data_IF_612660447886
#
_entry.id   IF_612660447886
#
_cell.length_a   1.000
_cell.length_b   1.000
_cell.length_c   1.000
_cell.angle_alpha   90.00
_cell.angle_beta   90.00
_cell.angle_gamma   90.00
#
_symmetry.space_group_name_H-M   'P 1'
#
loop_
_entity.id
_entity.type
_entity.pdbx_description
1 polymer ?
#
# COMPACT_ATOMS: atom_id res chain seq x y z
N UNK A 1 -44.96 -51.14 -19.91
CA UNK A 1 -44.27 -50.61 -19.26
C UNK A 1 -43.46 -49.02 -19.76
N UNK A 2 -43.71 -48.09 -19.45
CA UNK A 2 -43.22 -46.50 -19.97
C UNK A 2 -42.15 -46.44 -18.62
N UNK A 3 -40.55 -46.41 -19.50
CA UNK A 3 -39.41 -45.64 -18.63
C UNK A 3 -39.96 -43.97 -18.08
N UNK A 4 -39.62 -44.22 -16.38
CA UNK A 4 -39.81 -42.96 -16.22
C UNK A 4 -38.53 -42.25 -16.61
N UNK A 5 -38.34 -41.57 -17.68
CA UNK A 5 -36.86 -40.44 -17.47
C UNK A 5 -37.03 -39.92 -16.45
N UNK A 6 -36.12 -39.89 -15.37
CA UNK A 6 -35.57 -39.16 -14.72
C UNK A 6 -34.79 -37.69 -14.93
N UNK A 7 -35.34 -36.63 -15.33
CA UNK A 7 -35.07 -35.17 -15.45
C UNK A 7 -33.64 -35.25 -14.30
N UNK A 8 -33.14 -35.03 -14.34
CA UNK A 8 -31.71 -34.58 -13.81
C UNK A 8 -31.53 -33.47 -13.70
N UNK A 9 -32.46 -32.60 -12.74
CA UNK A 9 -31.70 -31.27 -12.73
C UNK A 9 -30.55 -30.79 -12.21
N UNK A 10 -29.47 -30.76 -13.40
CA UNK A 10 -28.19 -30.35 -12.64
C UNK A 10 -28.60 -28.85 -12.28
N UNK A 11 -27.89 -28.94 -11.14
CA UNK A 11 -27.89 -27.36 -10.39
C UNK A 11 -27.44 -26.30 -10.98
N UNK A 12 -27.74 -25.43 -11.30
CA UNK A 12 -27.01 -24.30 -11.92
C UNK A 12 -25.69 -23.80 -11.51
N UNK A 13 -24.88 -23.70 -12.19
CA UNK A 13 -23.46 -22.88 -11.50
C UNK A 13 -23.69 -22.08 -10.83
N UNK A 14 -23.48 -21.64 -9.26
CA UNK A 14 -23.87 -21.04 -8.65
C UNK A 14 -22.67 -19.62 -9.02
N UNK A 15 -23.11 -18.14 -9.87
CA UNK A 15 -22.67 -17.32 -9.98
C UNK A 15 -21.83 -16.70 -9.01
N UNK A 16 -20.77 -17.06 -9.52
CA UNK A 16 -19.54 -16.18 -8.43
C UNK A 16 -19.90 -14.72 -8.19
N UNK A 17 -20.38 -14.87 -7.19
CA UNK A 17 -20.35 -12.68 -6.66
C UNK A 17 -19.73 -11.92 -6.61
N UNK A 18 -19.35 -11.49 -7.97
CA UNK A 18 -18.34 -10.37 -7.95
C UNK A 18 -18.01 -9.78 -6.84
N UNK A 19 -17.31 -9.28 -6.46
CA UNK A 19 -17.02 -8.42 -4.70
C UNK A 19 -16.97 -6.79 -5.60
N UNK A 20 -18.13 -6.23 -4.77
CA UNK A 20 -18.20 -4.85 -5.72
C UNK A 20 -16.72 -3.75 -5.23
N UNK A 21 -16.94 -2.48 -5.97
CA UNK A 21 -15.72 -1.45 -5.63
C UNK A 21 -15.88 -1.29 -4.04
N UNK A 22 -16.89 -1.28 -3.63
CA UNK A 22 -17.05 -0.81 -2.04
C UNK A 22 -16.31 -1.81 -1.44
N UNK A 23 -16.20 -3.02 -1.51
CA UNK A 23 -15.76 -4.28 -0.80
C UNK A 23 -14.13 -4.27 -0.75
N UNK A 24 -13.93 -3.98 -2.62
CA UNK A 24 -12.87 -3.53 -2.33
C UNK A 24 -12.05 -2.77 -1.77
N UNK A 25 -12.68 -1.30 -1.93
CA UNK A 25 -11.95 0.10 -0.85
C UNK A 25 -12.09 -0.92 0.60
N UNK A 26 -12.75 -1.11 0.97
CA UNK A 26 -13.26 -1.65 2.64
C UNK A 26 -12.08 -2.31 3.04
N UNK A 27 -11.77 -3.46 1.99
CA UNK A 27 -10.79 -4.29 2.33
C UNK A 27 -9.24 -3.38 2.34
N UNK A 28 -9.27 -2.70 1.36
CA UNK A 28 -7.98 -2.17 0.91
C UNK A 28 -7.65 -1.12 2.46
N UNK A 29 -8.73 -0.82 3.18
CA UNK A 29 -8.62 0.34 4.09
C UNK A 29 -8.25 -0.59 5.31
N UNK A 30 -8.15 -1.85 5.36
CA UNK A 30 -7.11 -2.26 6.80
C UNK A 30 -5.77 -2.40 6.73
N UNK A 31 -5.52 -2.07 5.55
CA UNK A 31 -3.70 -1.66 4.88
C UNK A 31 -3.03 -0.12 6.53
N UNK A 32 -4.48 0.29 6.64
CA UNK A 32 -4.27 1.58 7.18
C UNK A 32 -3.55 1.15 8.85
N UNK A 33 -3.81 -0.13 9.10
CA UNK A 33 -3.52 -0.66 10.46
C UNK A 33 -1.85 -1.20 10.17
N UNK A 34 -1.48 -1.69 9.02
CA UNK A 34 0.25 -1.27 8.86
C UNK A 34 1.14 -0.13 9.14
N UNK A 35 0.49 1.01 8.73
CA UNK A 35 1.27 2.25 9.27
C UNK A 35 1.41 1.93 11.07
N UNK A 36 0.16 2.36 12.09
CA UNK A 36 0.57 2.81 13.35
C UNK A 36 1.73 1.18 13.80
N UNK A 37 0.88 0.15 12.95
CA UNK A 37 1.65 -1.19 13.71
C UNK A 37 3.00 -1.00 13.41
N UNK A 38 3.59 -0.81 11.99
CA UNK A 38 4.92 -0.97 11.69
C UNK A 38 5.46 0.04 12.29
N UNK A 39 4.99 1.20 11.90
CA UNK A 39 5.98 2.45 13.01
C UNK A 39 6.44 2.02 14.43
N UNK A 40 5.38 1.23 15.17
CA UNK A 40 5.67 1.02 16.48
C UNK A 40 6.21 -0.05 16.43
N UNK A 41 6.11 -0.96 16.00
CA UNK A 41 7.42 -1.87 15.84
C UNK A 41 8.65 -1.72 15.37
N UNK A 42 9.18 -0.61 14.34
CA UNK A 42 10.23 -0.10 13.93
C UNK A 42 10.55 0.99 15.03
N UNK A 43 9.82 1.02 15.80
CA UNK A 43 9.96 2.81 17.11
C UNK A 43 10.79 1.71 18.03
N UNK A 44 10.20 0.73 18.28
CA UNK A 44 10.94 -0.41 19.18
C UNK A 44 11.80 -0.95 18.88
N UNK A 45 12.23 -1.35 17.85
CA UNK A 45 13.35 -2.89 17.56
C UNK A 45 14.54 -1.69 16.69
N UNK A 46 14.10 -0.76 16.60
CA UNK A 46 15.36 0.65 15.47
C UNK A 46 16.00 1.92 16.29
N UNK A 47 14.56 2.09 17.53
CA UNK A 47 14.90 3.63 17.77
C UNK A 47 14.09 4.94 16.70
N UNK A 48 14.22 5.34 17.04
CA UNK A 48 14.22 6.55 16.54
C UNK A 48 14.47 6.84 15.04
N UNK A 49 14.31 8.01 13.75
CA UNK A 49 14.62 7.89 12.31
C UNK A 49 15.68 9.25 12.74
N UNK A 50 17.01 8.84 13.65
CA UNK A 50 17.67 9.94 13.64
C UNK A 50 19.30 9.82 12.83
N UNK A 51 19.55 8.64 11.87
CA UNK A 51 20.35 8.05 11.63
C UNK A 51 20.16 6.93 10.04
N UNK A 52 20.77 7.20 9.39
CA UNK A 52 20.69 6.32 7.93
C UNK A 52 20.33 4.74 8.52
N UNK A 53 21.13 3.99 9.33
CA UNK A 53 20.89 3.51 9.78
C UNK A 53 19.74 2.78 10.58
N UNK A 54 18.98 3.08 11.49
CA UNK A 54 17.43 3.55 12.05
C UNK A 54 16.96 3.43 10.96
N UNK A 55 17.09 4.32 10.02
CA UNK A 55 15.80 4.69 8.71
C UNK A 55 15.98 3.53 8.53
N UNK A 56 16.90 2.63 7.61
CA UNK A 56 17.02 1.54 6.76
C UNK A 56 16.43 0.65 7.43
N UNK A 57 16.85 0.47 8.67
CA UNK A 57 15.92 -0.87 9.62
C UNK A 57 14.45 -0.63 9.62
N UNK A 58 14.05 0.89 10.16
CA UNK A 58 13.32 1.08 10.68
C UNK A 58 11.93 0.55 9.30
N UNK A 59 12.43 1.26 7.78
CA UNK A 59 11.82 1.56 6.99
C UNK A 59 11.40 0.02 6.37
N UNK A 60 12.56 -0.83 6.68
CA UNK A 60 12.30 -2.33 6.27
C UNK A 60 11.19 -3.03 7.31
N UNK A 61 11.20 -2.99 8.56
CA UNK A 61 10.14 -3.31 9.08
C UNK A 61 8.89 -2.92 8.91
N UNK A 62 8.90 -1.05 8.85
CA UNK A 62 7.66 -0.79 8.83
C UNK A 62 6.63 -1.67 7.35
N UNK A 63 8.01 -1.44 6.38
CA UNK A 63 7.68 -1.77 5.10
C UNK A 63 7.36 -3.33 4.65
N UNK A 64 8.01 -3.78 5.54
CA UNK A 64 7.14 -5.12 5.24
C UNK A 64 6.01 -5.63 6.16
N UNK A 65 5.91 -4.95 7.66
CA UNK A 65 4.19 -4.99 7.98
C UNK A 65 3.39 -4.18 6.90
N UNK A 66 3.53 -3.13 6.60
CA UNK A 66 2.75 -2.49 5.69
C UNK A 66 2.30 -3.08 4.22
N UNK A 67 3.33 -3.74 3.72
CA UNK A 67 3.49 -4.08 2.55
C UNK A 67 2.45 -5.26 2.49
N UNK A 68 2.40 -6.67 3.78
CA UNK A 68 1.72 -7.39 3.90
C UNK A 68 0.03 -7.44 4.19
N UNK A 69 -0.10 -5.96 4.94
CA UNK A 69 -1.71 -5.89 4.72
C UNK A 69 -2.22 -5.56 3.33
N UNK A 70 -1.08 -4.38 2.50
CA UNK A 70 -1.57 -4.45 1.27
C UNK A 70 -1.89 -5.86 0.52
N UNK A 71 -0.95 -6.68 0.43
CA UNK A 71 -0.72 -8.15 -0.31
C UNK A 71 -1.86 -8.98 0.21
N UNK A 72 -2.57 -8.54 1.17
CA UNK A 72 -3.65 -9.21 1.86
C UNK A 72 -4.96 -8.81 1.29
N UNK A 73 -4.76 -7.56 0.97
CA UNK A 73 -5.54 -6.59 0.70
C UNK A 73 -6.68 -6.94 -0.42
N UNK A 74 -5.32 -6.98 -1.46
CA UNK A 74 -5.42 -7.11 -2.90
C UNK A 74 -5.36 -8.42 -3.43
N UNK A 75 -5.32 -9.71 -2.29
CA UNK A 75 -5.40 -10.94 -2.78
C UNK A 75 -4.40 -11.45 -3.73
N UNK A 76 -3.25 -10.75 -3.44
CA UNK A 76 -1.90 -10.64 -4.16
C UNK A 76 -1.56 -11.97 -5.09
N UNK A 77 -1.53 -12.43 -5.84
CA UNK A 77 -0.80 -13.80 -6.20
C UNK A 77 0.76 -13.72 -5.75
N UNK A 78 1.57 -12.26 -5.93
CA UNK A 78 2.77 -12.02 -6.07
C UNK A 78 2.83 -11.43 -4.60
N UNK A 79 2.34 -12.03 -3.76
CA UNK A 79 2.22 -11.78 -2.34
C UNK A 79 4.16 -11.27 -1.23
N UNK A 80 4.99 -12.20 -1.40
CA UNK A 80 6.17 -12.12 -1.24
C UNK A 80 6.70 -11.04 -1.96
N UNK A 81 6.74 -10.60 -3.13
CA UNK A 81 7.09 -9.86 -4.68
C UNK A 81 6.67 -8.21 -3.67
N UNK A 82 5.54 -8.30 -3.46
CA UNK A 82 4.73 -7.12 -3.21
C UNK A 82 5.42 -6.56 -1.46
N UNK A 83 5.52 -7.50 -0.36
CA UNK A 83 5.87 -7.42 0.49
C UNK A 83 7.32 -6.57 0.51
N UNK A 84 8.55 -7.58 0.02
CA UNK A 84 9.56 -7.10 -0.57
C UNK A 84 10.14 -5.67 -0.93
N UNK A 85 9.20 -5.51 -1.81
CA UNK A 85 9.23 -4.15 -3.09
C UNK A 85 8.76 -3.04 -1.92
N UNK A 86 7.78 -3.42 -0.94
CA UNK A 86 7.06 -2.07 -0.01
C UNK A 86 8.37 -2.28 0.89
N UNK A 87 8.93 -2.84 1.59
CA UNK A 87 10.15 -2.91 2.63
C UNK A 87 11.17 -2.42 1.95
N UNK A 88 11.64 -2.67 0.69
CA UNK A 88 12.68 -2.16 0.29
C UNK A 88 12.69 -1.10 -0.30
N UNK A 89 11.29 -0.36 -1.09
CA UNK A 89 11.03 1.38 -1.15
C UNK A 89 10.95 2.16 -0.11
N UNK A 90 10.96 1.33 1.18
CA UNK A 90 10.46 2.42 2.35
C UNK A 90 11.73 2.07 2.46
N UNK A 91 12.34 1.31 2.77
CA UNK A 91 13.97 1.74 3.86
C UNK A 91 14.63 2.33 2.50
N UNK A 92 14.95 2.13 1.40
CA UNK A 92 15.82 3.38 0.72
C UNK A 92 14.91 4.81 0.34
N UNK A 93 13.88 4.66 0.48
CA UNK A 93 13.15 6.42 0.42
C UNK A 93 13.34 6.67 1.86
N UNK A 94 13.03 6.32 3.07
CA UNK A 94 13.31 6.74 4.11
C UNK A 94 14.92 6.92 4.66
N UNK A 95 15.80 6.15 4.31
CA UNK A 95 16.84 6.91 4.61
C UNK A 95 17.56 7.73 3.49
N UNK A 96 16.94 7.80 2.54
CA UNK A 96 17.80 8.95 1.28
C UNK A 96 16.73 10.63 1.98
N UNK A 97 15.43 10.02 1.86
CA UNK A 97 14.73 11.11 2.90
C UNK A 97 14.75 12.01 3.94
N UNK A 98 15.28 10.93 5.06
CA UNK A 98 15.49 11.41 5.85
C UNK A 98 17.17 12.04 6.28
N UNK A 99 17.56 11.64 5.26
CA UNK A 99 19.25 11.91 5.07
C UNK A 99 19.12 13.47 4.42
N UNK A 100 18.19 13.42 3.82
CA UNK A 100 18.71 14.92 2.35
C UNK A 100 17.98 16.21 3.41
N UNK A 101 17.00 15.81 4.20
CA UNK A 101 16.82 16.95 5.53
C UNK A 101 17.24 16.98 6.60
N UNK A 102 18.72 16.15 6.53
CA UNK A 102 19.27 16.36 7.97
C UNK A 102 18.21 15.71 8.64
N UNK A 103 17.17 14.81 9.05
CA UNK A 103 16.81 14.45 9.82
C UNK A 103 15.60 15.39 10.61
N UNK A 104 15.74 16.36 10.33
CA UNK A 104 14.62 17.60 10.46
C UNK A 104 12.89 17.30 10.32
N UNK A 105 12.26 18.22 11.22
CA UNK A 105 10.83 17.86 12.07
C UNK A 105 9.97 18.39 11.49
N UNK A 106 10.40 19.31 10.69
CA UNK A 106 9.74 20.73 10.37
C UNK A 106 8.67 20.17 9.10
N UNK A 107 7.71 20.93 8.98
CA UNK A 107 6.44 20.36 8.28
C UNK A 107 7.28 20.46 6.63
N UNK A 108 8.25 21.32 6.60
CA UNK A 108 8.57 21.35 5.38
C UNK A 108 9.59 20.09 4.66
N UNK A 109 10.57 19.73 6.02
CA UNK A 109 11.54 18.46 5.66
C UNK A 109 10.20 16.72 5.90
N UNK A 110 9.22 17.12 6.46
CA UNK A 110 8.86 15.71 6.66
C UNK A 110 7.68 15.73 5.33
N UNK A 111 7.53 16.84 5.00
CA UNK A 111 6.96 16.78 2.99
C UNK A 111 7.68 16.14 2.13
N UNK A 112 8.86 16.69 2.25
CA UNK A 112 10.14 16.18 1.39
C UNK A 112 10.26 14.64 1.59
N UNK A 113 10.48 14.96 2.94
CA UNK A 113 11.04 13.14 2.86
C UNK A 113 9.52 12.16 3.04
N UNK A 114 8.55 12.25 2.72
CA UNK A 114 7.38 12.09 2.51
C UNK A 114 7.18 12.41 1.16
N UNK A 115 7.74 12.61 0.27
CA UNK A 115 7.64 12.66 -1.15
C UNK A 115 8.59 11.88 -1.67
N UNK A 116 9.81 12.27 -1.14
CA UNK A 116 10.95 11.27 -1.72
C UNK A 116 10.53 9.76 -1.32
N UNK A 117 10.18 9.17 -0.02
CA UNK A 117 9.89 7.74 0.09
C UNK A 117 8.35 7.14 -0.48
N UNK A 118 7.41 8.21 -0.71
CA UNK A 118 6.19 7.76 -1.54
C UNK A 118 7.06 7.38 -2.83
N UNK A 119 7.80 8.53 -3.27
CA UNK A 119 8.41 7.99 -4.60
C UNK A 119 9.02 6.62 -4.95
N UNK A 120 9.99 6.26 -3.92
CA UNK A 120 10.87 4.79 -3.65
C UNK A 120 9.72 3.84 -3.50
N UNK A 121 8.86 4.01 -2.37
CA UNK A 121 7.62 2.98 -2.11
C UNK A 121 7.11 2.91 -3.68
N UNK A 122 6.15 3.74 -4.59
CA UNK A 122 5.92 4.17 -5.72
C UNK A 122 6.57 3.14 -7.05
N UNK A 123 8.05 3.50 -7.20
CA UNK A 123 8.81 3.03 -8.34
C UNK A 123 8.99 1.25 -7.68
N UNK A 124 9.08 0.96 -6.71
CA UNK A 124 9.18 -0.47 -5.96
C UNK A 124 8.03 -1.61 -6.65
N UNK A 125 6.97 -0.85 -5.98
CA UNK A 125 5.39 -1.47 -6.40
C UNK A 125 5.28 -1.59 -7.91
N UNK A 126 5.63 -0.17 -8.62
CA UNK A 126 5.72 -0.12 -9.89
C UNK A 126 6.21 -1.54 -10.33
N UNK A 127 7.31 -1.75 -10.10
CA UNK A 127 7.97 -2.79 -11.14
C UNK A 127 7.58 -3.86 -10.37
N UNK A 128 6.82 -4.11 -9.73
CA UNK A 128 5.75 -5.65 -9.09
C UNK A 128 4.25 -5.33 -10.04
N UNK A 129 3.89 -4.27 -10.13
CA UNK A 129 2.60 -4.07 -11.19
C UNK A 129 3.04 -4.10 -12.48
N UNK A 130 4.19 -3.48 -13.47
CA UNK A 130 4.48 -3.47 -14.31
C UNK A 130 3.85 -4.99 -15.80
N UNK A 131 4.57 -5.80 -14.89
CA UNK A 131 4.22 -7.15 -15.31
C UNK A 131 2.66 -7.74 -15.47
N UNK A 132 1.42 -7.14 -14.29
CA UNK A 132 0.06 -7.11 -14.51
C UNK A 132 -1.21 -6.41 -15.27
N UNK A 133 0.11 -4.93 -15.31
CA UNK A 133 -1.08 -3.86 -15.65
C UNK A 133 -0.60 -2.89 -16.97
N UNK A 134 1.08 -3.45 -17.20
CA UNK A 134 1.59 -2.71 -18.21
C UNK A 134 1.90 -1.06 -18.18
N UNK A 135 2.20 -0.36 -19.20
CA UNK A 135 2.48 0.93 -18.89
C UNK A 135 1.85 1.82 -17.75
N UNK A 136 0.79 1.79 -17.61
CA UNK A 136 -0.14 2.24 -16.79
C UNK A 136 0.65 2.21 -15.19
N UNK A 137 1.42 1.31 -14.71
CA UNK A 137 1.60 1.46 -13.58
C UNK A 137 3.11 1.88 -12.88
N UNK A 138 3.39 2.73 -14.12
CA UNK A 138 4.42 3.79 -14.30
C UNK A 138 3.75 4.94 -13.80
N UNK A 139 2.53 5.25 -13.55
CA UNK A 139 1.75 6.65 -13.31
C UNK A 139 1.66 6.88 -11.98
N UNK A 140 1.68 4.80 -11.17
CA UNK A 140 1.72 5.08 -9.57
C UNK A 140 2.51 5.40 -8.66
N UNK A 141 3.92 5.68 -9.20
CA UNK A 141 5.02 6.53 -8.71
C UNK A 141 4.29 7.86 -7.96
N UNK A 142 4.86 8.25 -9.25
CA UNK A 142 3.59 9.63 -9.26
C UNK A 142 2.66 10.21 -8.57
N UNK A 143 1.90 9.39 -7.90
CA UNK A 143 0.78 9.53 -7.12
C UNK A 143 1.02 9.16 -5.74
N UNK A 144 1.79 8.08 -5.85
CA UNK A 144 2.11 7.73 -4.44
C UNK A 144 2.88 8.99 -3.61
N UNK A 145 4.14 9.42 -4.95
CA UNK A 145 4.67 10.60 -3.82
C UNK A 145 4.02 11.60 -3.67
N UNK A 146 2.74 12.15 -4.38
CA UNK A 146 2.07 13.12 -4.07
C UNK A 146 0.54 12.87 -2.60
N UNK A 147 0.14 11.84 -2.72
CA UNK A 147 -0.21 10.97 -1.52
C UNK A 147 0.56 10.77 -0.50
N UNK A 148 1.76 10.21 -0.07
CA UNK A 148 2.77 10.48 0.79
C UNK A 148 3.09 11.63 1.25
N UNK A 149 3.29 12.85 0.52
CA UNK A 149 3.78 13.99 0.95
C UNK A 149 2.53 15.13 1.75
N UNK A 150 0.86 14.71 1.38
CA UNK A 150 0.38 15.15 2.00
C UNK A 150 -0.13 14.28 3.17
N UNK A 151 -0.20 12.78 3.57
CA UNK A 151 -0.05 12.18 4.46
C UNK A 151 0.99 12.96 5.73
N UNK A 152 2.29 13.19 5.57
CA UNK A 152 3.19 14.00 6.27
C UNK A 152 2.73 15.13 6.81
N UNK A 153 2.04 16.14 5.37
CA UNK A 153 1.44 17.45 5.72
C UNK A 153 0.24 17.62 6.83
N UNK A 154 -0.55 16.30 6.26
CA UNK A 154 -1.79 16.62 7.31
C UNK A 154 -1.65 15.97 8.97
N UNK A 155 -0.21 14.99 9.16
CA UNK A 155 0.05 14.40 10.59
C UNK A 155 0.29 15.36 10.58
N UNK A 156 1.12 16.52 10.65
CA UNK A 156 2.13 17.66 11.35
C UNK A 156 1.54 18.82 11.61
N UNK A 157 0.61 19.08 10.58
CA UNK A 157 -0.58 19.97 10.81
C UNK A 157 -1.59 20.03 11.89
N UNK A 158 -2.04 18.44 12.28
CA UNK A 158 -2.61 17.83 13.38
C UNK A 158 -2.01 17.93 14.87
N UNK A 159 -0.91 18.71 14.78
CA UNK A 159 0.74 18.63 15.55
C UNK A 159 0.34 17.08 16.38
N UNK A 160 0.59 15.51 15.57
CA UNK A 160 0.70 14.53 16.24
C UNK A 160 2.18 14.56 16.25
N UNK A 161 3.04 13.99 17.47
CA UNK A 161 4.51 13.96 17.95
C UNK A 161 4.88 12.93 16.57
N UNK A 162 5.71 14.37 15.88
CA UNK A 162 6.55 14.29 14.83
C UNK A 162 7.88 14.30 15.39
N UNK A 163 8.35 14.61 16.59
CA UNK A 163 9.22 15.32 17.28
C UNK A 163 10.24 13.49 17.63
N UNK A 164 9.07 12.67 17.76
CA UNK A 164 9.71 11.62 18.10
C UNK A 164 10.32 10.35 16.81
N UNK A 165 10.26 10.88 15.23
CA UNK A 165 11.02 10.60 14.39
C UNK A 165 10.39 9.36 13.74
N UNK A 166 9.15 8.80 14.21
CA UNK A 166 8.70 8.14 13.66
C UNK A 166 9.45 7.50 11.84
N UNK A 167 9.41 6.06 11.25
CA UNK A 167 9.43 5.50 10.04
C UNK A 167 8.02 6.34 8.96
N UNK A 168 7.21 6.61 9.51
CA UNK A 168 5.66 7.08 9.05
C UNK A 168 5.42 7.92 9.17
N UNK A 169 4.10 8.40 8.89
CA UNK A 169 3.16 9.77 9.16
C UNK A 169 2.14 9.15 10.39
N UNK A 170 1.63 10.29 11.28
CA UNK A 170 0.64 9.74 12.29
C UNK A 170 -0.61 9.11 11.25
N UNK A 171 -1.46 8.77 12.45
CA UNK A 171 -3.28 7.94 12.14
C UNK A 171 -3.48 8.60 11.17
N UNK A 172 -3.97 10.09 11.57
CA UNK A 172 -4.42 10.71 10.39
C UNK A 172 -4.06 10.59 8.92
N UNK A 173 -2.64 11.03 8.67
CA UNK A 173 -2.15 10.50 7.54
C UNK A 173 -2.22 9.89 6.49
N UNK A 174 -2.25 8.57 8.27
CA UNK A 174 -2.67 6.85 7.12
C UNK A 174 -3.41 6.63 7.19
N UNK A 175 -4.83 7.15 7.26
CA UNK A 175 -5.99 6.90 6.54
C UNK A 175 -5.97 7.58 5.44
N UNK A 176 -6.00 8.61 5.13
CA UNK A 176 -5.69 9.44 3.88
C UNK A 176 -4.75 8.74 2.85
N UNK A 177 -3.44 8.25 3.31
CA UNK A 177 -3.12 7.62 2.26
C UNK A 177 -3.66 6.04 2.09
N UNK A 178 -4.31 5.63 2.91
CA UNK A 178 -4.77 4.29 2.72
C UNK A 178 -5.86 4.61 2.15
N UNK A 179 -6.79 5.37 2.27
CA UNK A 179 -8.16 5.87 1.24
C UNK A 179 -7.84 6.36 -0.14
N UNK A 180 -6.96 7.47 -0.04
CA UNK A 180 -6.35 7.55 -1.47
C UNK A 180 -5.75 6.53 -2.55
N UNK A 181 -4.93 5.87 -1.75
CA UNK A 181 -4.37 4.35 -2.23
C UNK A 181 -5.33 2.95 -2.64
N UNK A 182 -6.82 3.36 -1.90
CA UNK A 182 -7.38 2.17 -2.81
C UNK A 182 -7.88 2.09 -4.37
N UNK A 183 -7.30 3.22 -4.91
CA UNK A 183 -7.78 3.40 -6.32
C UNK A 183 -7.01 2.42 -6.64
N UNK A 184 -6.11 1.42 -6.46
CA UNK A 184 -5.24 0.75 -7.22
C UNK A 184 -6.04 -0.76 -6.71
N UNK A 185 -6.67 -1.35 -5.99
CA UNK A 185 -7.48 -2.39 -5.88
C UNK A 185 -8.84 -2.68 -6.85
N UNK A 186 -8.95 -1.01 -6.77
CA UNK A 186 -10.34 -0.84 -7.43
C UNK A 186 -9.87 -0.91 -9.27
N UNK A 187 -8.78 -0.50 -9.78
CA UNK A 187 -8.68 -0.56 -11.02
C UNK A 187 -8.30 -1.88 -11.46
N UNK A 188 -7.51 -2.63 -10.89
CA UNK A 188 -7.29 -3.62 -10.25
C UNK A 188 -8.40 -5.10 -10.64
N UNK A 189 -9.46 -4.61 -10.10
CA UNK A 189 -11.07 -4.90 -10.15
C UNK A 189 -11.61 -4.95 -11.30
N UNK A 190 -11.62 -3.67 -11.87
CA UNK A 190 -12.10 -3.41 -13.09
C UNK A 190 -11.74 -3.73 -14.54
N UNK A 191 -9.79 -3.91 -14.23
CA UNK A 191 -9.19 -4.53 -15.83
C UNK A 191 -9.59 -5.66 -16.11
N UNK A 192 -9.45 -7.10 -14.49
CA UNK A 192 -9.96 -8.22 -14.92
C UNK A 192 -11.31 -8.43 -14.88
N UNK A 193 -12.03 -8.03 -14.58
CA UNK A 193 -13.68 -8.19 -15.07
C UNK A 193 -13.74 -8.00 -16.41
N UNK A 194 -12.78 -6.94 -17.16
CA UNK A 194 -13.38 -6.83 -18.79
C UNK A 194 -12.93 -8.24 -19.36
N UNK A 195 -11.99 -8.64 -19.39
CA UNK A 195 -10.90 -9.66 -19.66
C UNK A 195 -11.86 -11.05 -20.01
N UNK A 196 -12.27 -11.34 -18.61
CA UNK A 196 -13.11 -12.69 -18.98
C UNK A 196 -14.61 -12.64 -20.08
N UNK A 197 -15.09 -11.18 -20.26
CA UNK A 197 -16.04 -11.00 -20.85
C UNK A 197 -15.53 -11.43 -22.42
N UNK A 198 -14.48 -11.04 -22.67
CA UNK A 198 -13.84 -11.68 -23.89
C UNK A 198 -13.80 -12.57 -24.32
N UNK A 199 -13.86 -13.56 -23.51
CA UNK A 199 -13.61 -14.72 -24.55
C UNK A 199 -14.78 -15.96 -23.96
N UNK A 200 -15.95 -14.93 -23.74
CA UNK A 200 -17.44 -16.00 -23.39
C UNK A 200 -18.03 -15.03 -25.13
#
# INVERSE_FOLDING_TARGET
MKENTMTQLSPSPTAAVQPSKAASVARWMVSFVGFPLGGLIALIVSGPVDSVPSAVAGGLLTGAVLGAFQAWAMRSERRLAWILATAIGLATGLAFGSATVDFGTDLGDLVLQGAITGLAVGLAQAAVLLRRTGPIALIWPVYVTGVWALGWAISTSIGIQVEDQFTVFGAAGAITVALLTSVLPVLLHTRFATTEKSHS
#
